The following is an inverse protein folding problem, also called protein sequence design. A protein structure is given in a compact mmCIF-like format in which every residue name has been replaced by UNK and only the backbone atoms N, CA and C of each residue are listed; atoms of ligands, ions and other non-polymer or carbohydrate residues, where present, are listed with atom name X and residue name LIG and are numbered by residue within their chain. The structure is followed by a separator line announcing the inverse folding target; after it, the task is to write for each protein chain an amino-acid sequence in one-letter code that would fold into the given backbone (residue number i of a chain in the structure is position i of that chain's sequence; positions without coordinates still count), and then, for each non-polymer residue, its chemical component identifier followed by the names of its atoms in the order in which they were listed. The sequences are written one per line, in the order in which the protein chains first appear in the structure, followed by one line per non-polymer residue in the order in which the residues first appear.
data_IF_665192927308
#
_entry.id   IF_665192927308
#
_cell.length_a   1.000
_cell.length_b   1.000
_cell.length_c   1.000
_cell.angle_alpha   90.00
_cell.angle_beta   90.00
_cell.angle_gamma   90.00
#
_symmetry.space_group_name_H-M   'P 1'
#
loop_
_entity.id
_entity.type
_entity.pdbx_description
1 polymer ?
#
# COMPACT_ATOMS: atom_id res chain seq x y z
N UNK A 1 73.80 -29.03 -45.33
CA UNK A 1 74.00 -27.81 -44.20
C UNK A 1 72.62 -27.28 -44.93
N UNK A 2 71.60 -27.96 -44.71
CA UNK A 2 70.24 -26.99 -44.40
C UNK A 2 69.80 -26.36 -43.28
N UNK A 3 69.31 -25.31 -43.45
CA UNK A 3 68.88 -24.44 -41.63
C UNK A 3 67.35 -24.94 -41.68
N UNK A 4 66.98 -25.23 -40.67
CA UNK A 4 65.49 -25.44 -40.41
C UNK A 4 65.26 -24.50 -39.79
N UNK A 5 64.39 -23.06 -40.25
CA UNK A 5 63.68 -22.03 -39.46
C UNK A 5 62.01 -22.93 -38.56
N UNK A 6 62.49 -22.75 -37.49
CA UNK A 6 61.46 -23.13 -36.41
C UNK A 6 60.25 -21.80 -36.76
N UNK A 7 58.92 -21.61 -37.33
CA UNK A 7 57.89 -20.47 -37.16
C UNK A 7 57.19 -20.90 -35.80
N UNK A 8 57.62 -20.53 -34.61
CA UNK A 8 56.30 -20.17 -33.71
C UNK A 8 55.12 -19.76 -33.72
N UNK A 9 54.29 -20.09 -33.76
CA UNK A 9 52.94 -19.63 -33.91
C UNK A 9 52.50 -19.34 -32.98
N UNK A 10 52.42 -17.97 -32.13
CA UNK A 10 51.78 -17.15 -31.40
C UNK A 10 49.87 -17.16 -31.38
N UNK A 11 49.66 -18.33 -31.15
CA UNK A 11 48.15 -18.78 -30.71
C UNK A 11 47.70 -17.10 -29.82
N UNK A 12 46.93 -16.38 -30.15
CA UNK A 12 46.16 -15.58 -29.54
C UNK A 12 45.09 -15.92 -29.09
N UNK A 13 44.14 -16.52 -27.61
CA UNK A 13 43.96 -16.50 -26.80
C UNK A 13 42.82 -15.44 -26.29
N UNK A 14 42.08 -14.74 -27.34
CA UNK A 14 40.98 -13.77 -26.79
C UNK A 14 39.92 -14.47 -25.77
N UNK A 15 40.09 -14.14 -24.59
CA UNK A 15 39.22 -14.31 -23.44
C UNK A 15 37.87 -13.48 -23.61
N UNK A 16 37.04 -13.97 -24.31
CA UNK A 16 35.51 -12.90 -24.28
C UNK A 16 34.76 -13.25 -23.27
N UNK A 17 35.54 -12.19 -21.70
CA UNK A 17 34.61 -12.70 -20.67
C UNK A 17 33.53 -12.00 -20.62
N UNK A 18 32.49 -12.74 -20.67
CA UNK A 18 30.85 -12.76 -20.43
C UNK A 18 31.05 -12.41 -19.19
N UNK A 19 30.94 -10.72 -18.84
CA UNK A 19 30.09 -10.43 -17.92
C UNK A 19 28.56 -10.47 -17.33
N UNK A 20 28.80 -11.23 -16.82
CA UNK A 20 27.34 -11.92 -16.35
C UNK A 20 26.68 -10.38 -15.36
N UNK A 21 26.31 -9.92 -16.10
CA UNK A 21 25.35 -8.41 -15.73
C UNK A 21 24.08 -9.41 -14.69
N UNK A 22 24.20 -9.37 -13.62
CA UNK A 22 23.51 -9.39 -12.42
C UNK A 22 22.48 -8.12 -12.71
N UNK A 23 21.18 -8.85 -12.82
CA UNK A 23 19.98 -7.48 -13.00
C UNK A 23 20.11 -7.68 -11.45
N UNK A 24 20.76 -5.89 -11.48
CA UNK A 24 21.07 -5.07 -9.83
C UNK A 24 19.25 -5.11 -10.40
N UNK A 25 18.53 -6.08 -9.40
CA UNK A 25 16.80 -5.76 -9.00
C UNK A 25 17.33 -4.45 -8.05
N UNK A 26 16.65 -3.04 -8.04
CA UNK A 26 17.19 -2.39 -7.20
C UNK A 26 15.72 -1.87 -7.07
N UNK A 27 15.66 -2.67 -6.18
CA UNK A 27 14.47 -2.48 -5.24
C UNK A 27 14.72 -1.43 -4.16
N UNK A 28 15.05 -0.12 -4.54
CA UNK A 28 14.76 0.72 -3.37
C UNK A 28 13.70 0.53 -2.49
N UNK A 29 13.33 1.46 -1.33
CA UNK A 29 12.64 1.59 -0.96
C UNK A 29 11.76 2.34 -1.59
N UNK A 30 10.39 2.10 -2.54
CA UNK A 30 9.21 3.13 -2.75
C UNK A 30 8.50 3.07 -2.17
N UNK A 31 8.38 4.58 -2.18
CA UNK A 31 7.54 5.24 -1.26
C UNK A 31 6.02 5.06 -1.98
N UNK A 32 5.26 4.53 -1.40
CA UNK A 32 3.73 4.19 -2.02
C UNK A 32 3.14 5.66 -1.19
N UNK A 33 2.34 6.19 -2.20
CA UNK A 33 1.88 7.19 -2.37
C UNK A 33 0.03 7.04 -2.05
N UNK A 34 -0.50 7.95 -1.33
CA UNK A 34 -2.17 7.41 -0.81
C UNK A 34 -3.34 8.30 -1.81
N UNK A 35 -3.89 7.69 -2.75
CA UNK A 35 -4.54 8.10 -3.57
C UNK A 35 -5.19 9.57 -3.25
N UNK A 36 -5.91 9.94 -2.40
CA UNK A 36 -6.61 10.82 -1.59
C UNK A 36 -5.93 11.79 -0.52
N UNK A 37 -4.57 11.53 -0.44
CA UNK A 37 -3.37 12.55 0.24
C UNK A 37 -3.53 11.88 2.00
N UNK A 38 -4.49 10.84 2.25
CA UNK A 38 -4.86 10.52 3.25
C UNK A 38 -3.31 9.65 4.11
N UNK A 39 -3.37 8.87 5.27
CA UNK A 39 -2.20 8.01 5.75
C UNK A 39 -2.56 6.71 5.23
N UNK A 40 -1.45 6.05 5.12
CA UNK A 40 -1.19 5.06 4.63
C UNK A 40 -0.97 4.06 5.07
N UNK A 41 -1.60 2.78 5.17
CA UNK A 41 -1.12 1.65 5.87
C UNK A 41 -1.18 0.29 5.17
N UNK A 42 -0.09 -0.50 5.34
CA UNK A 42 0.24 -2.23 4.99
C UNK A 42 -0.67 -2.77 4.99
N UNK A 43 -0.98 -3.50 4.70
CA UNK A 43 -1.72 -5.20 5.11
C UNK A 43 -0.93 -6.29 4.43
N UNK A 44 -0.46 -6.71 4.90
CA UNK A 44 0.82 -7.58 5.38
C UNK A 44 2.50 -7.65 4.49
N UNK A 45 3.29 -7.89 4.01
CA UNK A 45 4.24 -7.95 3.79
C UNK A 45 4.41 -6.74 2.65
N UNK A 46 5.31 -6.09 2.94
CA UNK A 46 5.85 -4.76 1.75
C UNK A 46 5.91 -5.54 0.50
N UNK A 47 5.18 -5.25 -0.61
CA UNK A 47 4.90 -5.21 -1.86
C UNK A 47 4.26 -6.64 -2.52
N UNK A 48 3.71 -7.40 -1.71
CA UNK A 48 2.97 -8.49 -1.67
C UNK A 48 1.64 -8.66 -0.92
N UNK A 49 1.59 -7.82 -0.36
CA UNK A 49 0.08 -7.42 0.67
C UNK A 49 -0.66 -6.49 -0.34
N UNK A 50 -1.52 -5.97 1.09
CA UNK A 50 -2.34 -4.92 0.46
C UNK A 50 -1.93 -3.31 1.38
N UNK A 51 -2.85 -2.61 1.15
CA UNK A 51 -2.93 -1.07 1.64
C UNK A 51 -4.25 -0.76 1.85
N UNK A 52 -4.40 0.01 2.92
CA UNK A 52 -5.62 0.53 2.92
C UNK A 52 -5.17 2.40 3.54
N UNK A 53 -6.02 2.90 2.78
CA UNK A 53 -5.52 4.61 3.26
C UNK A 53 -7.34 4.81 4.11
N UNK A 54 -6.49 5.82 5.17
CA UNK A 54 -7.51 6.62 5.92
C UNK A 54 -7.76 7.83 5.13
N UNK A 55 -8.54 8.70 5.05
CA UNK A 55 -8.95 9.81 5.12
C UNK A 55 -9.87 10.49 5.35
N UNK A 56 -9.46 11.94 5.52
CA UNK A 56 -10.87 12.83 6.49
C UNK A 56 -11.43 13.64 4.95
N UNK A 57 -12.37 13.71 5.04
CA UNK A 57 -12.95 14.22 3.67
C UNK A 57 -13.38 15.71 4.26
N UNK A 58 -13.56 16.95 3.47
CA UNK A 58 -14.61 17.85 3.86
C UNK A 58 -15.27 18.17 4.68
N UNK A 59 -16.55 17.27 5.17
CA UNK A 59 -17.37 16.86 5.70
C UNK A 59 -17.14 16.39 7.17
N UNK A 60 -15.47 16.31 7.42
CA UNK A 60 -15.08 15.58 8.55
C UNK A 60 -15.17 14.13 8.81
N UNK A 61 -15.99 13.37 8.03
CA UNK A 61 -16.24 11.72 7.69
C UNK A 61 -15.15 11.26 7.20
N UNK A 62 -14.62 10.32 7.98
CA UNK A 62 -13.50 9.38 7.85
C UNK A 62 -13.49 8.40 6.72
N UNK A 63 -13.03 8.38 5.54
CA UNK A 63 -13.19 7.36 4.93
C UNK A 63 -11.74 6.49 4.94
N UNK A 64 -12.25 4.64 4.64
CA UNK A 64 -10.70 4.28 4.26
C UNK A 64 -11.10 3.49 3.07
N UNK A 65 -10.29 3.57 2.04
CA UNK A 65 -10.04 2.89 1.17
C UNK A 65 -9.02 1.59 0.80
N UNK A 66 -9.47 0.59 0.39
CA UNK A 66 -8.63 -0.75 0.27
C UNK A 66 -7.85 -0.47 -0.99
N UNK A 67 -6.57 -1.24 -0.97
CA UNK A 67 -5.71 -0.46 -2.18
C UNK A 67 -4.66 -1.76 -2.98
N UNK A 68 -4.28 -2.01 -3.58
CA UNK A 68 -3.68 -2.84 -3.92
C UNK A 68 -2.35 -2.82 -3.52
N UNK A 69 -1.17 -3.72 -3.65
CA UNK A 69 0.21 -3.91 -2.76
C UNK A 69 1.29 -2.68 -3.28
N UNK A 70 0.59 -1.93 -4.17
CA UNK A 70 1.57 -0.38 -4.51
C UNK A 70 0.53 0.60 -4.45
N UNK A 71 -0.54 0.31 -3.74
CA UNK A 71 -1.36 1.87 -3.38
C UNK A 71 -1.63 2.50 -4.75
N UNK A 72 -1.78 1.28 -6.05
CA UNK A 72 -2.34 1.87 -7.39
C UNK A 72 -3.79 1.82 -7.72
N UNK A 73 -4.25 0.49 -7.08
CA UNK A 73 -5.53 0.51 -7.89
C UNK A 73 -6.44 0.59 -6.52
N UNK A 74 -7.53 0.74 -6.26
CA UNK A 74 -8.66 0.34 -5.51
C UNK A 74 -8.90 -1.01 -5.87
N UNK A 75 -9.38 -1.67 -4.72
CA UNK A 75 -9.55 -3.63 -4.33
C UNK A 75 -10.77 -3.88 -3.57
N UNK A 76 -11.76 -4.02 -4.39
CA UNK A 76 -13.32 -4.44 -3.55
C UNK A 76 -13.26 -5.52 -2.67
N UNK A 77 -13.70 -5.24 -1.99
CA UNK A 77 -13.83 -6.22 -0.53
C UNK A 77 -15.48 -6.59 -0.53
N UNK A 78 -15.77 -7.55 0.16
CA UNK A 78 -16.96 -8.33 0.39
C UNK A 78 -17.43 -8.47 1.54
N UNK A 79 -16.79 -7.50 2.63
CA UNK A 79 -17.73 -6.72 3.68
C UNK A 79 -18.56 -5.52 3.91
N UNK A 80 -19.45 -5.60 4.82
CA UNK A 80 -20.41 -4.59 4.63
C UNK A 80 -19.75 -3.42 5.46
N UNK A 81 -18.91 -3.71 6.53
CA UNK A 81 -18.58 -2.89 7.50
C UNK A 81 -17.50 -3.17 7.59
N UNK A 82 -16.84 -2.25 8.57
CA UNK A 82 -14.69 -2.24 8.88
C UNK A 82 -15.32 -1.56 10.17
N UNK A 83 -14.46 -2.22 11.37
CA UNK A 83 -14.74 -1.53 12.70
C UNK A 83 -13.17 -1.36 13.16
N UNK A 84 -13.06 0.27 14.24
CA UNK A 84 -11.71 0.19 14.26
C UNK A 84 -12.18 0.28 15.88
N UNK A 85 -11.31 -0.24 16.47
CA UNK A 85 -11.21 -0.37 18.01
C UNK A 85 -10.34 0.73 18.85
N UNK A 86 -10.88 1.66 19.15
CA UNK A 86 -9.88 2.25 20.17
C UNK A 86 -8.88 2.44 21.50
N UNK A 87 -8.23 2.37 21.60
CA UNK A 87 -7.12 1.77 22.58
C UNK A 87 -7.72 2.52 24.24
N UNK A 88 -8.35 3.90 23.85
CA UNK A 88 -8.91 4.76 25.05
C UNK A 88 -9.78 3.56 25.49
N UNK A 89 -10.14 3.33 26.45
CA UNK A 89 -10.59 2.96 27.71
C UNK A 89 -12.40 3.32 27.34
N UNK A 90 -12.43 5.08 26.91
CA UNK A 90 -13.75 5.84 27.19
C UNK A 90 -14.43 5.69 26.02
N UNK A 91 -13.91 4.91 24.77
CA UNK A 91 -14.66 5.01 23.37
C UNK A 91 -14.10 3.83 22.94
N UNK A 92 -15.18 2.95 23.11
CA UNK A 92 -14.88 1.27 22.61
C UNK A 92 -14.81 1.03 20.94
N UNK A 93 -15.95 1.71 20.21
CA UNK A 93 -15.54 1.63 18.33
C UNK A 93 -15.86 2.87 17.16
N UNK A 94 -15.50 2.71 16.46
CA UNK A 94 -15.68 3.28 15.28
C UNK A 94 -16.36 2.51 14.10
N UNK A 95 -17.14 2.22 13.52
CA UNK A 95 -17.97 1.38 12.93
C UNK A 95 -17.95 2.35 11.05
N UNK A 96 -17.34 2.08 10.36
CA UNK A 96 -17.12 2.54 8.82
C UNK A 96 -17.93 1.95 8.18
N UNK A 97 -18.99 2.29 7.17
CA UNK A 97 -19.88 1.26 6.31
C UNK A 97 -19.29 1.49 4.96
N UNK A 98 -19.89 0.38 4.32
CA UNK A 98 -19.35 0.03 3.08
C UNK A 98 -20.12 1.30 1.96
N UNK A 99 -19.72 2.28 1.10
CA UNK A 99 -20.07 2.83 0.43
C UNK A 99 -20.38 2.16 -0.85
N UNK A 100 -21.77 2.47 -1.32
CA UNK A 100 -21.53 2.56 -2.85
C UNK A 100 -21.78 3.55 -3.90
N UNK A 101 -21.47 3.12 -4.79
CA UNK A 101 -20.70 4.44 -6.17
C UNK A 101 -21.50 3.55 -7.78
N UNK A 102 -22.19 4.30 -8.12
CA UNK A 102 -23.05 4.15 -9.25
C UNK A 102 -21.84 4.50 -10.19
N UNK A 103 -21.22 5.05 -10.63
CA UNK A 103 -20.38 5.62 -11.61
C UNK A 103 -18.99 4.66 -11.64
N UNK A 104 -18.73 3.55 -10.67
CA UNK A 104 -17.52 2.30 -10.61
C UNK A 104 -18.78 1.04 -10.57
N UNK A 105 -19.77 1.64 -10.63
CA UNK A 105 -20.76 0.28 -10.04
C UNK A 105 -20.16 -0.51 -8.64
N UNK A 106 -19.52 0.20 -7.86
CA UNK A 106 -19.67 -0.63 -6.45
C UNK A 106 -21.28 -0.60 -5.41
N UNK A 107 -20.85 -1.17 -4.60
CA UNK A 107 -21.96 -1.49 -3.96
C UNK A 107 -21.78 -2.24 -2.70
N UNK A 108 -22.69 -2.49 -1.59
CA UNK A 108 -22.60 -2.90 -0.41
C UNK A 108 -22.12 -4.56 -0.65
N UNK A 109 -21.45 -5.11 -0.23
CA UNK A 109 -20.94 -6.48 -0.74
C UNK A 109 -19.68 -6.18 -1.09
N UNK A 110 -19.66 -5.41 -2.51
CA UNK A 110 -18.48 -5.27 -3.40
C UNK A 110 -18.17 -3.81 -3.73
N UNK A 111 -17.35 -3.29 -2.54
CA UNK A 111 -16.88 -1.94 -2.45
C UNK A 111 -15.20 -2.07 -1.95
N UNK A 112 -14.53 -0.77 -2.56
CA UNK A 112 -13.26 -0.63 -2.26
C UNK A 112 -13.17 0.42 -0.69
N UNK A 113 -14.73 0.97 -0.78
CA UNK A 113 -14.48 2.32 0.26
C UNK A 113 -15.78 1.87 1.31
N UNK A 114 -15.30 2.34 2.27
CA UNK A 114 -16.24 2.52 3.45
C UNK A 114 -16.14 3.85 4.36
N UNK A 115 -17.08 4.50 5.04
CA UNK A 115 -17.14 5.44 5.79
C UNK A 115 -17.99 5.48 6.57
N UNK A 116 -17.21 6.48 7.90
CA UNK A 116 -17.93 6.92 9.07
C UNK A 116 -19.47 7.44 8.35
N UNK A 117 -20.49 7.30 9.79
CA UNK A 117 -22.07 7.33 9.41
C UNK A 117 -21.71 9.47 9.84
N UNK A 118 -20.96 9.80 10.18
CA UNK A 118 -20.95 11.05 10.84
C UNK A 118 -19.08 11.51 10.78
N UNK A 119 -19.06 12.85 10.92
CA UNK A 119 -18.39 13.94 11.17
C UNK A 119 -16.99 13.20 12.65
N UNK A 120 -15.61 12.65 12.26
CA UNK A 120 -14.99 12.23 13.72
C UNK A 120 -14.04 13.16 14.26
N UNK A 121 -14.55 14.82 13.70
CA UNK A 121 -13.67 15.53 14.46
C UNK A 121 -13.13 15.53 15.50
N UNK A 122 -14.09 15.16 16.63
CA UNK A 122 -14.14 15.27 18.25
C UNK A 122 -13.84 13.77 18.06
N UNK A 123 -13.30 12.93 17.52
CA UNK A 123 -12.60 11.23 18.16
C UNK A 123 -10.78 11.42 17.46
N UNK A 124 -10.88 12.88 16.96
CA UNK A 124 -9.63 12.38 17.04
C UNK A 124 -8.68 12.99 17.89
N UNK A 125 -7.19 12.76 17.71
CA UNK A 125 -6.50 11.96 17.08
C UNK A 125 -6.64 10.57 17.55
N UNK A 126 -7.21 9.57 16.27
CA UNK A 126 -7.29 8.28 16.33
C UNK A 126 -6.13 7.21 17.14
N UNK A 127 -6.28 6.45 17.68
CA UNK A 127 -5.17 5.40 18.38
C UNK A 127 -6.13 4.11 18.69
N UNK A 128 -5.66 3.32 17.85
CA UNK A 128 -6.20 1.96 17.51
C UNK A 128 -6.10 1.04 16.84
N UNK A 129 -6.78 0.06 16.38
CA UNK A 129 -6.89 -1.23 15.58
C UNK A 129 -7.70 -1.02 14.77
N UNK A 130 -7.53 -1.52 13.22
CA UNK A 130 -8.48 -1.92 12.85
C UNK A 130 -9.08 -3.55 13.12
N UNK A 131 -10.08 -3.54 13.42
CA UNK A 131 -9.86 -5.26 14.13
C UNK A 131 -10.25 -6.34 13.13
N UNK A 132 -10.48 -5.87 11.79
CA UNK A 132 -10.77 -7.12 10.82
C UNK A 132 -10.70 -6.30 9.58
N UNK A 133 -10.00 -6.68 8.70
CA UNK A 133 -10.48 -6.69 6.96
C UNK A 133 -9.81 -7.96 6.47
N UNK A 134 -10.68 -8.54 5.73
CA UNK A 134 -10.34 -9.64 4.48
C UNK A 134 -10.50 -9.07 3.03
N UNK A 135 -9.48 -9.53 2.28
CA UNK A 135 -9.05 -9.37 1.02
C UNK A 135 -8.35 -10.20 0.11
N UNK A 136 -9.57 -10.97 -0.78
CA UNK A 136 -9.64 -12.21 -1.56
C UNK A 136 -9.30 -13.01 -0.12
N UNK A 137 -8.84 -14.03 0.09
CA UNK A 137 -7.97 -14.62 0.68
C UNK A 137 -7.63 -14.76 1.71
N UNK A 138 -7.41 -14.00 1.94
CA UNK A 138 -6.34 -13.40 3.11
C UNK A 138 -7.53 -12.23 4.33
N UNK A 139 -7.01 -13.27 5.33
CA UNK A 139 -7.88 -11.81 6.70
C UNK A 139 -6.29 -11.28 7.46
N UNK A 140 -6.86 -9.96 7.73
CA UNK A 140 -6.09 -9.66 8.81
C UNK A 140 -6.85 -8.82 9.91
N UNK A 141 -5.81 -9.44 10.94
CA UNK A 141 -6.82 -9.11 12.17
C UNK A 141 -5.77 -7.89 13.05
N UNK A 142 -6.19 -6.97 13.53
CA UNK A 142 -5.49 -5.99 14.58
C UNK A 142 -4.52 -5.24 14.34
N UNK A 143 -5.10 -4.45 13.00
CA UNK A 143 -4.40 -3.70 12.18
C UNK A 143 -3.86 -2.55 12.83
N UNK A 144 -2.76 -2.04 13.44
CA UNK A 144 -2.19 -0.88 14.64
C UNK A 144 -2.68 0.26 13.51
N UNK A 145 -3.69 1.60 13.73
CA UNK A 145 -3.86 2.75 13.36
C UNK A 145 -3.15 3.90 14.26
N UNK A 146 -2.76 4.78 13.46
CA UNK A 146 -2.55 6.49 14.49
C UNK A 146 -2.82 6.89 13.32
N UNK A 147 -4.16 7.56 13.46
CA UNK A 147 -4.38 8.37 12.46
C UNK A 147 -4.55 10.13 13.16
N UNK A 148 -3.80 10.67 12.56
CA UNK A 148 -4.02 12.25 13.16
C UNK A 148 -5.24 12.92 12.71
N UNK A 149 -5.81 12.83 11.58
CA UNK A 149 -7.10 13.92 10.56
C UNK A 149 -5.98 14.80 9.75
N UNK A 150 -4.67 14.70 9.42
CA UNK A 150 -4.38 15.87 9.00
C UNK A 150 -3.88 14.97 7.74
N UNK A 151 -4.82 15.05 6.25
CA UNK A 151 -4.28 14.97 5.28
C UNK A 151 -3.09 15.99 5.04
N UNK A 152 -1.76 14.72 4.62
CA UNK A 152 -0.26 15.77 3.98
C UNK A 152 -0.68 16.65 2.94
N UNK A 153 -1.44 17.84 3.41
CA UNK A 153 -1.41 18.66 2.20
C UNK A 153 0.19 18.84 1.60
N UNK A 154 0.18 18.73 0.18
CA UNK A 154 1.38 19.14 -0.49
C UNK A 154 1.58 20.68 -0.13
N UNK A 155 2.58 21.26 0.89
CA UNK A 155 3.06 22.24 1.24
C UNK A 155 3.61 22.06 -0.04
N UNK A 156 2.99 23.05 -0.92
CA UNK A 156 3.12 24.12 -1.70
C UNK A 156 4.80 24.86 -0.88
N UNK A 157 5.75 24.27 -1.02
CA UNK A 157 6.89 24.88 -1.15
C UNK A 157 7.53 25.76 -2.29
N UNK A 158 7.21 27.08 -2.03
CA UNK A 158 7.91 28.09 -3.57
C UNK A 158 9.23 28.09 -2.76
#
# INVERSE_FOLDING_TARGET
MKTIQSICLLTYILFVGCSDQVPSGGGGPHVHTAPHGGELYELGPHGSGFNFELFLNENGNLNLYVLDAHAENFVRIKQTQIEILFTDSNRLSLSLEAVEDSATGEKVGDTSRFQSPGSIHDLLPIQGFLKEISVGSKTYSEQPISFSGNSKGISDEH
#
